data_IF_404206326476
#
_entry.id   IF_404206326476
#
_cell.length_a   1.000
_cell.length_b   1.000
_cell.length_c   1.000
_cell.angle_alpha   90.00
_cell.angle_beta   90.00
_cell.angle_gamma   90.00
#
_symmetry.space_group_name_H-M   'P 1'
#
loop_
_entity.id
_entity.type
_entity.pdbx_description
1 polymer ?
#
# COMPACT_ATOMS: atom_id res chain seq x y z
N UNK A 1 -12.08 6.73 -12.12
CA UNK A 1 -13.45 7.84 -12.51
C UNK A 1 -13.58 8.58 -11.42
N UNK A 2 -13.17 9.95 -11.12
CA UNK A 2 -13.09 10.33 -10.09
C UNK A 2 -13.89 11.88 -10.89
N UNK A 3 -14.79 11.62 -10.94
CA UNK A 3 -15.15 12.54 -11.70
C UNK A 3 -17.20 12.69 -11.32
N UNK A 4 -17.08 13.62 -10.42
CA UNK A 4 -18.55 14.22 -10.26
C UNK A 4 -19.03 14.50 -8.75
N UNK A 5 -18.20 14.84 -7.83
CA UNK A 5 -18.26 15.95 -6.35
C UNK A 5 -17.40 16.77 -6.28
N UNK A 6 -17.19 17.43 -7.66
CA UNK A 6 -16.44 18.97 -6.83
C UNK A 6 -17.30 19.96 -7.96
N UNK A 7 -18.16 20.42 -8.42
CA UNK A 7 -19.31 20.95 -8.68
C UNK A 7 -20.50 21.42 -7.90
N UNK A 8 -20.64 22.37 -6.66
CA UNK A 8 -21.68 23.09 -6.65
C UNK A 8 -20.59 23.48 -4.91
N UNK A 9 -19.72 24.54 -5.42
CA UNK A 9 -18.60 25.47 -4.33
C UNK A 9 -18.52 26.87 -5.41
N UNK A 10 -19.11 27.60 -5.94
CA UNK A 10 -19.60 28.70 -6.93
C UNK A 10 -20.57 29.44 -6.24
N UNK A 11 -20.85 29.75 -5.24
CA UNK A 11 -21.70 30.58 -4.50
C UNK A 11 -21.65 30.83 -3.39
N UNK A 12 -21.78 32.51 -3.41
CA UNK A 12 -21.05 33.46 -2.25
C UNK A 12 -20.02 33.64 -2.31
N UNK A 13 -19.53 34.69 -3.38
CA UNK A 13 -19.16 36.13 -3.00
C UNK A 13 -19.50 36.68 -4.28
N UNK A 14 -20.84 37.12 -4.18
CA UNK A 14 -21.16 38.27 -5.27
C UNK A 14 -22.21 39.19 -4.49
N UNK A 15 -21.91 40.33 -4.69
CA UNK A 15 -22.29 42.01 -4.26
C UNK A 15 -22.14 42.32 -2.52
N UNK A 16 -21.19 43.12 -2.57
CA UNK A 16 -21.64 44.05 -2.16
C UNK A 16 -20.54 45.97 -2.34
N UNK A 17 -21.34 46.46 -3.73
CA UNK A 17 -21.23 47.72 -4.13
C UNK A 17 -22.52 47.90 -4.99
N UNK A 18 -23.10 48.52 -4.19
CA UNK A 18 -24.53 49.03 -4.44
C UNK A 18 -24.89 50.01 -3.34
N UNK A 19 -24.55 51.30 -3.40
CA UNK A 19 -25.19 52.46 -3.38
C UNK A 19 -25.86 52.56 -1.95
N UNK A 20 -25.34 52.92 -0.98
CA UNK A 20 -26.31 53.84 0.30
C UNK A 20 -26.14 55.25 -0.65
N UNK A 21 -27.37 55.71 -1.10
CA UNK A 21 -27.82 57.28 -1.27
C UNK A 21 -28.81 57.60 -0.08
N UNK A 22 -28.68 58.63 0.64
CA UNK A 22 -29.78 59.09 1.21
C UNK A 22 -29.59 58.93 2.76
N UNK A 23 -28.49 59.70 3.90
CA UNK A 23 -29.13 59.95 4.92
C UNK A 23 -28.57 61.27 5.06
N UNK A 24 -29.44 62.10 6.29
CA UNK A 24 -29.26 63.85 6.31
C UNK A 24 -28.58 64.00 7.12
N UNK A 25 -28.02 65.13 6.44
CA UNK A 25 -26.57 65.94 7.46
C UNK A 25 -26.33 66.13 8.65
N UNK A 26 -25.30 65.63 8.78
CA UNK A 26 -25.01 65.56 9.65
C UNK A 26 -23.28 64.54 10.10
N UNK A 27 -21.94 65.74 9.90
CA UNK A 27 -21.05 64.99 10.44
C UNK A 27 -20.63 63.81 9.16
N UNK A 28 -19.81 64.50 8.09
CA UNK A 28 -19.14 63.48 7.13
C UNK A 28 -17.15 63.32 7.86
N UNK A 29 -17.43 62.46 8.12
CA UNK A 29 -15.88 62.37 9.05
C UNK A 29 -15.85 61.58 7.55
N UNK A 30 -13.93 62.25 6.79
CA UNK A 30 -13.40 62.60 5.73
C UNK A 30 -13.15 61.01 5.72
N UNK A 31 -14.03 60.51 4.19
CA UNK A 31 -14.28 59.32 3.50
C UNK A 31 -12.42 59.28 2.87
N UNK A 32 -11.77 58.41 3.15
CA UNK A 32 -10.60 58.46 2.41
C UNK A 32 -10.75 58.15 1.15
N UNK A 33 -9.99 58.76 0.33
CA UNK A 33 -10.15 58.55 -1.15
C UNK A 33 -9.06 57.22 -1.15
N UNK A 34 -9.67 56.01 -2.15
CA UNK A 34 -9.49 55.07 -2.56
C UNK A 34 -7.72 55.26 -2.53
N UNK A 35 -6.83 54.08 -2.19
CA UNK A 35 -5.47 54.26 -2.16
C UNK A 35 -4.99 53.76 -3.66
N UNK A 36 -5.86 54.28 -4.55
CA UNK A 36 -5.60 53.36 -5.68
C UNK A 36 -6.16 54.48 -7.34
N UNK A 37 -5.53 54.52 -8.24
CA UNK A 37 -5.94 55.49 -9.09
C UNK A 37 -7.07 54.98 -10.12
N UNK A 38 -8.43 55.83 -11.04
CA UNK A 38 -9.05 55.43 -11.75
C UNK A 38 -8.28 54.40 -13.05
N UNK A 39 -6.97 54.79 -13.82
CA UNK A 39 -6.32 53.28 -14.15
C UNK A 39 -5.76 52.33 -13.98
N UNK A 40 -5.64 52.57 -12.44
CA UNK A 40 -5.14 51.04 -11.66
C UNK A 40 -6.47 50.25 -11.62
N UNK A 41 -7.76 50.79 -10.87
CA UNK A 41 -8.89 50.13 -10.76
C UNK A 41 -9.42 49.54 -12.43
N UNK A 42 -9.10 50.74 -13.53
CA UNK A 42 -9.85 50.49 -14.85
C UNK A 42 -9.00 48.82 -15.46
N UNK A 43 -7.75 49.07 -15.45
CA UNK A 43 -6.74 47.88 -15.69
C UNK A 43 -6.98 46.88 -14.91
N UNK A 44 -7.43 46.54 -13.30
CA UNK A 44 -7.31 45.54 -12.60
C UNK A 44 -8.79 44.87 -13.04
N UNK A 45 -9.86 45.39 -13.29
CA UNK A 45 -11.15 45.01 -13.48
C UNK A 45 -11.33 44.53 -14.97
N UNK A 46 -10.34 45.21 -15.62
CA UNK A 46 -9.88 44.49 -17.31
C UNK A 46 -9.51 43.17 -17.05
N UNK A 47 -8.38 43.22 -16.59
CA UNK A 47 -8.03 41.73 -15.95
C UNK A 47 -8.99 41.16 -15.48
N UNK A 48 -9.42 40.95 -14.34
CA UNK A 48 -10.43 40.37 -13.78
C UNK A 48 -11.64 39.71 -14.35
N UNK A 49 -12.07 40.66 -15.44
CA UNK A 49 -13.62 40.47 -15.90
C UNK A 49 -13.27 39.78 -17.29
N UNK A 50 -12.08 39.16 -17.45
CA UNK A 50 -11.49 38.63 -18.84
C UNK A 50 -11.90 37.08 -18.91
N UNK A 51 -12.90 35.97 -19.54
CA UNK A 51 -12.78 35.06 -19.83
C UNK A 51 -11.97 34.15 -20.70
N UNK A 52 -10.94 34.43 -21.22
CA UNK A 52 -10.24 33.78 -21.48
C UNK A 52 -8.62 33.72 -21.27
N UNK A 53 -8.77 32.91 -20.19
CA UNK A 53 -7.49 32.28 -18.91
C UNK A 53 -6.04 33.33 -19.73
N UNK A 54 -5.81 32.40 -20.77
CA UNK A 54 -4.36 33.08 -21.76
C UNK A 54 -4.31 34.47 -21.87
N UNK A 55 -5.66 35.39 -21.71
CA UNK A 55 -5.39 36.70 -22.12
C UNK A 55 -5.83 37.55 -20.88
N UNK A 56 -6.24 36.91 -20.16
CA UNK A 56 -6.17 36.98 -18.18
C UNK A 56 -4.94 37.52 -17.76
N UNK A 57 -4.20 36.45 -18.39
CA UNK A 57 -3.00 36.41 -17.42
C UNK A 57 -2.03 37.75 -18.26
N UNK A 58 -2.15 37.73 -19.32
CA UNK A 58 -1.84 38.90 -20.55
C UNK A 58 -1.82 40.50 -19.83
N UNK A 59 -3.46 40.65 -19.13
CA UNK A 59 -3.72 41.86 -18.78
C UNK A 59 -3.33 41.69 -17.69
N UNK A 60 -3.35 41.00 -16.64
CA UNK A 60 -2.87 41.09 -15.14
C UNK A 60 -0.93 41.11 -15.15
N UNK A 61 0.00 40.74 -16.26
CA UNK A 61 1.27 41.02 -16.58
C UNK A 61 1.49 42.65 -16.92
N UNK A 62 0.23 43.16 -17.39
CA UNK A 62 0.54 44.28 -17.97
C UNK A 62 -0.03 45.59 -16.86
N UNK A 63 -1.03 44.68 -15.76
CA UNK A 63 -1.26 45.65 -15.04
C UNK A 63 0.11 45.90 -13.62
N UNK A 64 0.33 44.55 -13.29
CA UNK A 64 1.35 44.58 -12.89
C UNK A 64 2.99 45.20 -12.91
N UNK A 65 3.04 45.41 -14.39
CA UNK A 65 4.10 46.04 -15.15
C UNK A 65 4.29 47.60 -15.16
N UNK A 66 2.79 48.01 -15.05
CA UNK A 66 2.39 49.40 -14.94
C UNK A 66 2.11 49.82 -14.11
N UNK A 67 2.12 48.81 -12.75
CA UNK A 67 1.25 49.63 -11.33
C UNK A 67 2.10 48.52 -10.13
N UNK A 68 2.94 48.50 -10.30
CA UNK A 68 4.34 47.49 -9.35
C UNK A 68 3.57 48.05 -7.84
N UNK A 69 3.25 48.91 -7.20
CA UNK A 69 3.02 49.23 -6.31
C UNK A 69 1.83 49.77 -5.83
N UNK A 70 0.91 48.88 -6.44
CA UNK A 70 -0.63 49.36 -6.62
C UNK A 70 -0.89 48.42 -5.08
N UNK A 71 -1.96 49.25 -4.70
CA UNK A 71 -2.77 48.52 -3.76
C UNK A 71 -4.01 47.50 -3.92
N UNK A 72 -4.17 47.18 -5.11
CA UNK A 72 -5.05 46.28 -5.81
C UNK A 72 -4.23 45.09 -5.93
N UNK A 73 -2.86 45.13 -5.87
CA UNK A 73 -2.19 44.01 -6.34
C UNK A 73 -2.12 42.30 -5.52
N UNK A 74 -3.12 42.76 -4.04
CA UNK A 74 -3.35 41.57 -3.35
C UNK A 74 -4.47 40.87 -4.28
N UNK A 75 -5.01 41.79 -4.87
CA UNK A 75 -6.10 41.26 -5.79
C UNK A 75 -6.04 40.32 -6.97
N UNK A 76 -5.07 41.30 -7.51
CA UNK A 76 -4.01 40.71 -8.72
C UNK A 76 -3.45 39.44 -8.80
N UNK A 77 -2.64 39.38 -7.55
CA UNK A 77 -2.35 37.79 -7.09
C UNK A 77 -3.42 36.38 -6.97
N UNK A 78 -4.70 36.96 -6.61
CA UNK A 78 -5.49 36.42 -6.01
C UNK A 78 -5.91 35.56 -7.76
N UNK A 79 -6.11 36.66 -8.28
CA UNK A 79 -6.82 36.69 -10.27
C UNK A 79 -5.29 35.08 -10.45
N UNK A 80 -4.55 35.60 -10.60
CA UNK A 80 -3.30 35.09 -11.17
C UNK A 80 -3.69 33.51 -10.68
N UNK A 81 -3.26 33.72 -9.28
CA UNK A 81 -2.88 31.80 -8.93
C UNK A 81 -4.29 31.08 -9.31
N UNK A 82 -5.51 31.57 -9.03
CA UNK A 82 -6.94 31.03 -9.74
C UNK A 82 -6.80 30.46 -11.27
N UNK A 83 -6.11 31.68 -11.94
CA UNK A 83 -6.16 31.48 -13.63
C UNK A 83 -5.19 30.70 -13.75
N UNK A 84 -4.01 30.56 -13.21
CA UNK A 84 -2.99 29.31 -13.38
C UNK A 84 -3.29 27.93 -12.62
N UNK A 85 -4.14 27.95 -12.07
CA UNK A 85 -5.28 26.75 -11.46
C UNK A 85 -6.09 26.22 -12.54
N UNK A 86 -6.41 26.84 -13.18
CA UNK A 86 -7.41 26.89 -14.24
C UNK A 86 -6.86 25.94 -15.59
N UNK A 87 -6.04 26.78 -15.58
CA UNK A 87 -4.40 26.30 -16.98
C UNK A 87 -3.61 25.16 -15.96
N UNK A 88 -3.88 24.73 -14.84
CA UNK A 88 -3.18 23.85 -14.20
C UNK A 88 -1.85 23.88 -14.58
N UNK A 89 -1.08 25.14 -14.42
CA UNK A 89 -0.11 25.64 -14.31
C UNK A 89 0.33 25.64 -12.51
N UNK A 90 0.10 24.32 -12.27
CA UNK A 90 0.53 24.59 -10.76
C UNK A 90 1.96 24.77 -9.97
N UNK A 91 3.02 24.86 -10.55
CA UNK A 91 3.71 26.09 -10.55
C UNK A 91 3.93 27.97 -10.29
N UNK A 92 2.83 27.83 -11.00
CA UNK A 92 2.69 29.45 -11.39
C UNK A 92 1.65 29.93 -10.57
N UNK A 93 0.28 28.63 -9.53
CA UNK A 93 -0.34 28.89 -8.59
C UNK A 93 0.31 28.68 -7.58
N UNK A 94 1.53 28.15 -7.21
CA UNK A 94 1.99 28.37 -6.23
C UNK A 94 2.71 29.65 -5.76
N UNK A 95 3.34 30.36 -7.33
CA UNK A 95 4.48 31.51 -7.31
C UNK A 95 3.59 32.16 -6.68
N UNK A 96 2.38 32.44 -7.35
CA UNK A 96 1.35 33.80 -6.69
C UNK A 96 0.47 33.41 -5.30
N UNK A 97 0.41 32.24 -5.21
CA UNK A 97 -0.15 32.18 -3.71
C UNK A 97 1.08 32.29 -2.85
N UNK A 98 2.18 32.10 -2.87
CA UNK A 98 3.55 32.70 -1.87
C UNK A 98 4.24 34.02 -2.18
N UNK A 99 3.73 34.73 -3.08
CA UNK A 99 3.35 35.89 -3.33
C UNK A 99 2.38 36.68 -2.53
N UNK A 100 1.32 36.41 -2.34
CA UNK A 100 0.16 36.93 -1.63
C UNK A 100 0.09 36.91 0.10
N UNK A 101 0.64 35.28 0.20
CA UNK A 101 1.11 34.69 1.54
C UNK A 101 2.44 36.02 1.86
N UNK A 102 3.12 36.35 1.02
CA UNK A 102 4.51 37.48 1.66
C UNK A 102 3.80 38.57 1.99
N UNK A 103 2.82 39.28 1.84
CA UNK A 103 2.12 40.06 2.15
C UNK A 103 1.86 40.22 4.08
N UNK A 104 1.76 38.87 4.38
CA UNK A 104 1.42 38.80 5.94
C UNK A 104 0.61 39.84 6.54
N UNK A 105 0.93 40.52 7.87
CA UNK A 105 -0.24 41.15 8.71
C UNK A 105 -0.78 41.42 7.74
N UNK A 106 -1.06 42.23 6.56
CA UNK A 106 -1.65 42.78 5.69
C UNK A 106 -2.68 42.28 5.16
N UNK A 107 -2.73 40.79 5.34
CA UNK A 107 -4.22 39.95 4.82
C UNK A 107 -5.04 39.40 6.34
N UNK A 108 -6.58 39.72 5.79
CA UNK A 108 -7.07 39.06 6.91
C UNK A 108 -7.21 37.53 6.84
N UNK A 109 -7.57 36.99 8.02
CA UNK A 109 -7.95 35.44 8.08
C UNK A 109 -8.31 34.35 6.68
N UNK A 110 -9.65 34.95 5.88
CA UNK A 110 -10.04 34.70 5.18
C UNK A 110 -9.34 33.95 4.01
N UNK A 111 -8.65 35.48 3.22
CA UNK A 111 -7.59 35.71 2.04
C UNK A 111 -6.47 34.73 2.53
N UNK A 112 -5.63 35.15 3.63
CA UNK A 112 -4.67 33.87 4.05
C UNK A 112 -4.87 32.45 3.78
N UNK A 113 -5.62 31.84 4.64
CA UNK A 113 -6.68 31.06 4.58
C UNK A 113 -6.92 29.87 2.81
N UNK A 114 -7.55 31.16 2.11
CA UNK A 114 -7.58 30.55 0.71
C UNK A 114 -6.59 30.85 -0.23
N UNK A 115 -5.43 31.33 0.56
CA UNK A 115 -3.76 31.15 -0.73
C UNK A 115 -3.27 29.87 0.23
N UNK A 116 -3.41 29.91 1.30
CA UNK A 116 -2.93 28.32 1.50
C UNK A 116 -3.65 26.98 1.20
N UNK A 117 -4.84 27.16 0.72
CA UNK A 117 -5.85 26.17 0.50
C UNK A 117 -5.48 25.84 -0.55
N UNK A 118 -5.21 26.93 -1.80
CA UNK A 118 -4.55 26.43 -3.21
C UNK A 118 -3.56 25.95 -3.31
N UNK A 119 -2.13 26.72 -2.53
CA UNK A 119 -0.78 26.49 -2.48
C UNK A 119 -0.82 24.84 -1.84
N UNK A 120 -1.51 24.62 -1.00
CA UNK A 120 -1.47 22.98 -0.97
C UNK A 120 -1.80 22.17 -2.11
N UNK A 121 -2.90 22.39 -2.46
CA UNK A 121 -3.91 21.75 -3.68
C UNK A 121 -2.83 21.36 -4.94
N UNK A 122 -2.30 22.62 -5.24
CA UNK A 122 -1.49 22.73 -6.17
C UNK A 122 -0.20 21.97 -6.18
N UNK A 123 0.44 21.70 -4.28
CA UNK A 123 1.38 21.29 -4.44
C UNK A 123 1.47 19.28 -4.78
N UNK A 124 -0.34 19.43 -4.17
CA UNK A 124 -0.74 17.57 -3.91
C UNK A 124 -0.74 17.22 -6.18
N UNK A 125 -0.72 18.21 -6.64
CA UNK A 125 -1.34 17.87 -7.89
C UNK A 125 0.49 17.88 -8.92
N UNK A 126 1.05 18.92 -8.51
CA UNK A 126 2.53 18.41 -8.90
C UNK A 126 3.60 18.42 -8.31
N UNK A 127 4.45 17.89 -6.97
CA UNK A 127 4.91 17.40 -6.33
C UNK A 127 5.86 16.12 -7.06
N UNK A 128 7.07 16.33 -7.27
CA UNK A 128 7.83 15.36 -8.09
C UNK A 128 8.76 15.31 -6.73
N UNK A 129 8.98 14.12 -6.05
CA UNK A 129 9.96 13.60 -5.51
C UNK A 129 11.40 13.47 -6.03
N UNK A 130 11.51 12.96 -7.15
CA UNK A 130 12.91 13.40 -7.85
C UNK A 130 13.37 14.99 -8.43
N UNK A 131 12.68 15.94 -8.20
CA UNK A 131 13.00 17.55 -8.97
C UNK A 131 13.79 17.36 -7.29
N UNK A 132 14.93 18.62 -7.93
CA UNK A 132 16.28 18.72 -7.11
C UNK A 132 15.99 19.71 -5.90
N UNK A 133 14.51 19.94 -6.25
CA UNK A 133 14.09 21.02 -5.15
C UNK A 133 13.08 20.26 -4.32
N UNK A 134 13.05 18.93 -4.44
CA UNK A 134 11.99 18.45 -3.66
C UNK A 134 11.71 18.38 -2.35
N UNK A 135 12.67 18.43 -1.65
CA UNK A 135 13.13 18.34 -0.38
C UNK A 135 12.93 19.85 0.33
N UNK A 136 13.09 20.88 -0.29
CA UNK A 136 12.26 22.09 -0.16
C UNK A 136 11.27 22.19 -0.16
N UNK A 137 10.27 21.95 -1.63
CA UNK A 137 8.80 21.97 -2.09
C UNK A 137 8.49 21.52 -0.52
N UNK A 138 8.35 19.95 -0.27
CA UNK A 138 8.11 19.44 0.74
C UNK A 138 8.16 19.65 2.14
N UNK A 139 9.32 20.19 2.57
CA UNK A 139 8.66 21.07 3.48
C UNK A 139 8.41 22.39 3.98
N UNK A 140 8.18 23.34 2.90
CA UNK A 140 7.45 24.27 2.94
C UNK A 140 6.30 24.18 2.74
N UNK A 141 5.76 22.76 1.75
CA UNK A 141 4.44 22.38 1.98
C UNK A 141 3.69 21.91 3.23
N UNK A 142 4.55 21.39 4.11
CA UNK A 142 3.94 20.81 5.58
C UNK A 142 4.19 22.28 6.50
N UNK A 143 5.14 23.36 6.28
CA UNK A 143 4.89 24.56 7.04
C UNK A 143 3.70 24.98 6.43
N UNK A 144 3.35 25.43 5.00
CA UNK A 144 1.73 26.09 4.47
C UNK A 144 0.44 24.99 4.96
N UNK A 145 0.54 23.76 4.73
CA UNK A 145 -0.53 23.11 5.79
C UNK A 145 -0.37 23.20 7.10
N UNK A 146 0.48 22.85 8.02
CA UNK A 146 -0.05 23.31 9.40
C UNK A 146 -0.26 24.86 9.17
N UNK A 147 0.03 25.72 9.26
CA UNK A 147 -0.23 27.11 9.24
C UNK A 147 -1.85 27.42 8.65
N UNK A 148 -1.97 26.40 7.40
CA UNK A 148 -3.66 26.27 7.26
C UNK A 148 -4.89 26.04 7.93
N UNK A 149 -3.81 25.26 9.21
CA UNK A 149 -4.77 24.25 10.12
C UNK A 149 -4.77 26.15 11.42
N UNK A 150 -3.73 26.39 11.64
CA UNK A 150 -3.68 26.90 12.52
C UNK A 150 -4.62 28.27 11.96
N UNK A 151 -4.40 28.89 11.19
CA UNK A 151 -5.73 29.88 10.40
C UNK A 151 -7.08 29.65 10.41
N UNK A 152 -7.20 27.81 10.39
CA UNK A 152 -8.75 27.79 9.92
C UNK A 152 -9.40 27.76 11.17
N UNK A 153 -8.74 27.49 12.09
CA UNK A 153 -9.68 27.49 13.98
C UNK A 153 -9.64 28.90 14.33
N UNK A 154 -8.76 29.94 13.53
CA UNK A 154 -8.92 31.78 13.86
C UNK A 154 -9.93 32.40 12.88
N UNK A 155 -10.45 31.65 11.85
CA UNK A 155 -11.95 32.23 11.12
C UNK A 155 -13.06 32.39 11.66
N UNK A 156 -13.48 33.38 11.69
CA UNK A 156 -15.17 33.34 12.35
C UNK A 156 -15.99 33.07 11.51
N UNK A 157 -16.89 32.12 12.12
CA UNK A 157 -17.86 31.90 12.16
C UNK A 157 -18.72 33.52 11.11
N UNK A 158 -18.83 32.91 9.60
CA UNK A 158 -19.87 33.66 8.92
C UNK A 158 -21.31 34.13 9.42
N UNK A 159 -21.77 35.46 8.94
CA UNK A 159 -23.33 35.59 9.00
C UNK A 159 -24.35 34.86 8.60
N UNK A 160 -25.08 33.82 9.01
CA UNK A 160 -26.61 33.05 8.00
C UNK A 160 -25.82 32.10 8.25
N UNK A 161 -24.47 31.70 8.63
CA UNK A 161 -24.32 30.41 8.96
C UNK A 161 -24.71 30.03 10.27
N UNK A 162 -25.01 28.39 10.19
CA UNK A 162 -25.56 27.57 11.22
C UNK A 162 -24.47 27.18 11.87
N UNK A 163 -23.94 26.55 13.19
CA UNK A 163 -22.34 26.02 13.61
C UNK A 163 -22.28 24.92 13.34
N UNK A 164 -23.04 23.83 13.07
CA UNK A 164 -23.17 22.77 12.28
C UNK A 164 -22.86 22.98 11.11
N UNK A 165 -23.12 24.10 10.32
CA UNK A 165 -23.04 24.36 8.58
C UNK A 165 -21.22 24.42 8.68
N UNK A 166 -20.62 25.61 9.31
CA UNK A 166 -19.46 26.16 9.90
C UNK A 166 -18.32 25.08 10.26
N UNK A 167 -18.80 23.82 10.68
CA UNK A 167 -18.18 22.73 11.06
C UNK A 167 -17.77 22.04 10.06
N UNK A 168 -19.25 21.68 9.30
CA UNK A 168 -18.80 21.29 8.04
C UNK A 168 -18.15 21.41 7.17
N UNK A 169 -17.93 23.29 7.28
CA UNK A 169 -17.25 23.88 5.98
C UNK A 169 -15.59 23.06 6.03
N UNK A 170 -15.24 23.38 7.22
CA UNK A 170 -14.16 23.46 7.48
C UNK A 170 -13.78 21.93 7.52
N UNK A 171 -14.54 20.93 7.52
CA UNK A 171 -13.68 19.35 7.09
C UNK A 171 -12.90 19.25 5.99
N UNK A 172 -13.59 19.79 4.84
CA UNK A 172 -12.85 19.37 3.57
C UNK A 172 -11.18 20.20 3.56
N UNK A 173 -10.99 21.17 4.16
CA UNK A 173 -9.61 22.48 4.25
C UNK A 173 -9.21 21.05 4.92
N UNK A 174 -9.55 20.99 6.32
CA UNK A 174 -9.02 20.11 7.85
C UNK A 174 -8.34 19.04 6.91
N UNK A 175 -9.00 18.11 6.14
CA UNK A 175 -8.17 16.78 5.36
C UNK A 175 -7.43 17.41 4.26
N UNK A 176 -7.75 18.13 3.88
CA UNK A 176 -6.31 18.23 2.64
C UNK A 176 -5.20 18.96 3.63
N UNK A 177 -5.54 19.58 4.44
CA UNK A 177 -3.89 20.25 4.98
C UNK A 177 -3.59 19.25 6.08
N UNK A 178 -4.34 18.03 6.84
CA UNK A 178 -3.61 17.07 7.30
C UNK A 178 -3.26 15.85 6.45
N UNK A 179 -3.84 15.99 5.14
CA UNK A 179 -2.93 14.63 4.30
C UNK A 179 -2.02 15.46 3.49
N UNK A 180 -1.73 16.49 3.44
CA UNK A 180 -0.53 17.56 2.47
C UNK A 180 0.85 17.54 3.73
N UNK A 181 0.55 18.04 5.35
CA UNK A 181 1.02 17.82 6.21
C UNK A 181 1.87 16.14 6.46
N UNK A 182 1.36 15.52 6.16
CA UNK A 182 1.38 13.46 6.63
C UNK A 182 2.00 13.10 5.21
N UNK A 183 1.53 14.16 4.13
CA UNK A 183 2.63 13.87 2.46
C UNK A 183 4.01 14.50 2.78
N UNK A 184 4.15 15.61 3.05
CA UNK A 184 5.71 16.19 2.91
C UNK A 184 6.35 15.77 4.14
N UNK A 185 5.96 14.90 5.41
CA UNK A 185 6.23 14.40 6.22
C UNK A 185 7.20 13.20 5.90
N UNK A 186 5.87 12.51 4.68
CA UNK A 186 6.49 11.25 4.39
C UNK A 186 7.65 11.31 3.35
N UNK A 187 7.66 12.42 2.62
CA UNK A 187 8.59 12.63 1.73
C UNK A 187 10.05 13.29 3.23
N UNK A 188 9.82 14.02 3.86
CA UNK A 188 10.79 14.28 4.50
C UNK A 188 11.40 12.87 5.43
N UNK A 189 10.73 11.88 5.90
CA UNK A 189 11.43 10.71 6.09
C UNK A 189 10.46 10.75 7.70
N UNK A 190 10.19 11.75 8.13
CA UNK A 190 9.42 11.84 9.37
C UNK A 190 8.47 10.98 9.47
N UNK A 191 8.01 10.14 9.76
CA UNK A 191 7.08 8.92 9.70
C UNK A 191 6.48 8.77 10.85
N UNK A 192 6.48 9.34 12.06
CA UNK A 192 5.91 9.51 13.00
C UNK A 192 4.94 10.98 12.78
N UNK A 193 5.37 12.05 12.05
CA UNK A 193 4.54 12.92 11.88
C UNK A 193 3.87 12.74 11.07
N UNK A 194 4.43 12.23 9.35
CA UNK A 194 3.27 11.38 8.69
C UNK A 194 2.29 10.57 8.98
N UNK A 195 2.68 9.34 10.22
CA UNK A 195 1.38 8.87 10.98
C UNK A 195 0.28 9.78 11.55
N UNK A 196 0.74 10.60 12.34
CA UNK A 196 -0.10 11.58 12.68
C UNK A 196 -1.08 11.89 12.23
N UNK A 197 -0.04 13.02 10.92
CA UNK A 197 -1.59 13.70 10.17
C UNK A 197 -2.35 13.00 9.28
N UNK A 198 -2.04 11.71 8.86
CA UNK A 198 -2.67 10.63 7.57
C UNK A 198 -3.66 10.44 8.99
N UNK A 199 -3.79 9.85 10.10
CA UNK A 199 -4.66 9.77 10.71
C UNK A 199 -5.88 11.15 10.77
N UNK A 200 -5.18 12.13 11.28
CA UNK A 200 -5.92 12.67 11.35
C UNK A 200 -6.43 13.09 10.30
N UNK A 201 -6.36 12.67 8.98
CA UNK A 201 -6.98 13.38 7.58
C UNK A 201 -8.11 12.18 7.58
N UNK A 202 -7.56 11.12 7.58
CA UNK A 202 -8.73 10.33 8.39
C UNK A 202 -9.72 9.82 9.17
N UNK A 203 -9.18 10.66 10.31
CA UNK A 203 -10.84 11.08 11.26
C UNK A 203 -11.64 11.57 10.31
N UNK A 204 -11.73 12.79 9.15
CA UNK A 204 -12.67 13.60 8.62
C UNK A 204 -13.00 12.57 7.10
N UNK A 205 -12.10 11.97 6.62
CA UNK A 205 -12.19 11.40 5.55
C UNK A 205 -12.19 9.81 5.89
N UNK A 206 -12.73 8.45 6.21
CA UNK A 206 -12.27 7.52 6.69
C UNK A 206 -12.50 6.67 5.76
N UNK A 207 -12.44 7.22 4.35
CA UNK A 207 -12.80 6.28 2.59
C UNK A 207 -11.11 7.04 1.95
N UNK A 208 -10.72 7.38 2.32
CA UNK A 208 -9.27 7.81 1.86
C UNK A 208 -8.08 7.15 1.49
N UNK A 209 -8.85 6.03 0.30
CA UNK A 209 -7.99 4.67 -0.08
C UNK A 209 -6.34 5.16 0.14
N UNK A 210 -6.18 6.24 -1.18
CA UNK A 210 -4.81 7.23 -1.00
C UNK A 210 -3.99 7.29 0.51
N UNK A 211 -4.70 7.91 1.24
CA UNK A 211 -4.08 8.07 2.65
C UNK A 211 -3.72 7.22 3.21
N UNK A 212 -4.58 5.97 3.50
CA UNK A 212 -4.60 4.61 4.00
C UNK A 212 -3.23 4.36 3.44
N UNK A 213 -3.04 3.83 2.17
CA UNK A 213 -1.52 3.73 1.56
C UNK A 213 -0.33 4.01 2.05
N UNK A 214 -0.50 5.42 1.95
CA UNK A 214 0.72 6.24 2.55
C UNK A 214 0.57 5.89 3.76
N UNK A 215 -0.36 6.43 4.69
CA UNK A 215 -0.05 5.66 6.02
C UNK A 215 0.05 4.27 6.54
N UNK A 216 -0.05 3.54 5.33
CA UNK A 216 0.73 2.02 5.50
C UNK A 216 2.57 1.97 5.16
N UNK A 217 2.71 3.16 4.28
CA UNK A 217 4.55 2.70 3.71
C UNK A 217 4.89 3.60 5.33
N UNK A 218 4.26 4.34 5.67
CA UNK A 218 4.79 5.46 6.96
C UNK A 218 4.88 4.36 7.65
N UNK A 219 4.46 3.69 8.28
CA UNK A 219 4.16 2.49 9.54
C UNK A 219 5.30 1.37 9.14
N UNK A 220 5.40 1.01 7.98
CA UNK A 220 6.79 0.27 7.75
C UNK A 220 7.76 0.09 7.35
N UNK A 221 7.62 1.66 7.23
CA UNK A 221 9.02 2.84 7.39
C UNK A 221 9.51 3.19 8.35
N UNK A 222 8.83 3.24 9.71
CA UNK A 222 9.27 3.38 10.89
C UNK A 222 10.33 2.56 11.53
N UNK A 223 11.19 2.82 12.81
CA UNK A 223 12.13 2.31 13.12
C UNK A 223 12.00 1.39 14.69
N UNK A 224 11.93 0.48 15.04
CA UNK A 224 11.48 -0.67 14.40
C UNK A 224 10.39 -0.54 13.17
N UNK A 225 9.76 -1.02 12.42
CA UNK A 225 8.96 -0.88 11.46
C UNK A 225 7.75 -1.73 12.27
N UNK A 226 6.10 -1.00 12.13
CA UNK A 226 4.94 -1.07 12.59
C UNK A 226 4.61 -2.31 11.58
N UNK A 227 4.76 -3.12 11.07
CA UNK A 227 4.38 -4.41 10.43
C UNK A 227 2.90 -4.50 10.12
N UNK A 228 2.34 -4.50 11.26
CA UNK A 228 0.63 -5.19 11.67
C UNK A 228 -0.03 -4.20 11.35
N UNK A 229 0.47 -2.77 11.70
CA UNK A 229 -0.39 -1.88 11.17
C UNK A 229 -0.21 -0.94 9.71
N UNK A 230 0.73 -1.14 9.78
CA UNK A 230 1.42 -1.21 8.38
C UNK A 230 0.21 -2.15 7.23
N UNK A 231 0.19 -2.91 7.30
CA UNK A 231 -0.28 -4.24 6.91
C UNK A 231 -1.91 -3.75 6.66
N UNK A 232 -2.53 -3.60 7.88
CA UNK A 232 -3.61 -3.42 8.03
C UNK A 232 -3.75 -2.11 7.13
N UNK A 233 -3.48 -1.04 7.23
CA UNK A 233 -3.70 0.22 6.28
C UNK A 233 -3.34 -0.06 4.58
N UNK A 234 -2.10 -0.32 4.44
CA UNK A 234 -2.39 -1.00 3.13
C UNK A 234 -3.41 -1.99 2.09
N UNK A 235 -4.27 -3.16 3.56
CA UNK A 235 -5.10 -3.89 3.18
C UNK A 235 -6.31 -2.71 2.97
N UNK A 236 -6.59 -2.17 4.23
CA UNK A 236 -7.80 -0.65 4.00
C UNK A 236 -7.45 -0.01 2.75
N UNK A 237 -6.33 0.45 2.43
CA UNK A 237 -6.82 1.28 1.03
C UNK A 237 -6.85 -0.13 0.32
N UNK A 238 -6.87 -1.69 0.11
CA UNK A 238 -7.10 -1.56 -1.71
C UNK A 238 -8.36 -2.41 -1.01
N UNK A 239 -9.22 -2.16 0.00
CA UNK A 239 -10.50 -3.02 0.10
C UNK A 239 -11.38 -1.76 -0.64
N UNK A 240 -11.15 0.17 -0.24
CA UNK A 240 -11.52 0.86 -0.65
C UNK A 240 -11.11 0.92 -2.03
N UNK A 241 -10.87 0.76 -2.66
CA UNK A 241 -10.57 0.25 -4.61
C UNK A 241 -9.82 1.64 -4.90
N UNK A 242 -9.66 2.87 -4.07
CA UNK A 242 -8.42 4.02 -4.68
C UNK A 242 -8.29 3.66 -6.11
N UNK A 243 -7.49 4.80 -6.62
CA UNK A 243 -6.39 4.94 -7.31
C UNK A 243 -5.24 4.17 -7.25
N UNK A 244 -4.70 2.97 -8.29
CA UNK A 244 -3.40 2.14 -8.45
C UNK A 244 -4.05 0.79 -7.38
N UNK A 245 -5.11 0.80 -7.00
CA UNK A 245 -5.27 -0.91 -6.30
C UNK A 245 -4.71 -1.91 -6.46
N UNK A 246 -4.11 -2.07 -7.47
CA UNK A 246 -4.02 -3.10 -8.58
C UNK A 246 -2.43 -2.97 -8.01
N UNK A 247 -1.87 -1.86 -8.14
CA UNK A 247 -0.15 -1.51 -7.68
C UNK A 247 -0.18 -1.81 -6.28
N UNK A 248 -1.22 -1.12 -5.03
CA UNK A 248 -1.07 -1.20 -3.72
C UNK A 248 -1.06 -2.73 -3.30
N UNK A 249 -2.02 -3.78 -3.82
CA UNK A 249 -2.37 -5.03 -3.46
C UNK A 249 -0.81 -5.77 -3.66
N UNK A 250 -0.43 -5.47 -4.93
CA UNK A 250 1.13 -6.01 -5.16
C UNK A 250 2.27 -5.54 -4.09
N UNK A 251 2.24 -4.24 -3.52
CA UNK A 251 2.58 -3.86 -2.86
C UNK A 251 2.77 -4.39 -1.53
N UNK A 252 1.50 -4.73 -1.06
CA UNK A 252 1.10 -5.04 0.00
C UNK A 252 1.53 -6.74 0.18
N UNK A 253 1.15 -7.58 -1.04
CA UNK A 253 1.66 -9.02 -0.97
C UNK A 253 3.10 -9.37 -1.32
N UNK A 254 3.80 -8.38 -1.58
CA UNK A 254 5.58 -8.57 -1.45
C UNK A 254 6.16 -8.05 -0.12
N UNK A 255 5.45 -7.35 0.21
CA UNK A 255 5.39 -6.70 2.31
C UNK A 255 5.08 -8.06 2.71
N UNK A 256 4.60 -8.47 2.66
CA UNK A 256 3.76 -10.02 3.21
C UNK A 256 5.04 -11.10 3.08
N UNK A 257 5.33 -11.13 1.65
CA UNK A 257 6.31 -12.27 1.30
C UNK A 257 7.72 -12.04 2.20
N UNK A 258 8.15 -10.53 1.95
CA UNK A 258 9.53 -10.32 3.23
C UNK A 258 9.44 -10.67 4.22
N UNK A 259 7.89 -10.10 4.98
CA UNK A 259 8.16 -10.48 6.14
C UNK A 259 7.99 -11.87 7.27
N UNK A 260 7.18 -12.37 5.97
CA UNK A 260 6.89 -14.25 6.19
C UNK A 260 7.90 -15.24 5.98
N UNK A 261 8.43 -14.93 4.61
CA UNK A 261 9.37 -16.11 4.00
C UNK A 261 8.53 -17.04 3.27
N UNK A 262 7.14 -17.14 3.05
CA UNK A 262 6.71 -18.46 3.11
C UNK A 262 7.31 -18.88 1.85
N UNK A 263 7.01 -20.35 1.86
CA UNK A 263 7.94 -20.84 0.55
C UNK A 263 6.39 -20.93 -0.33
N UNK A 264 5.29 -20.87 0.36
CA UNK A 264 3.96 -21.77 -0.21
C UNK A 264 3.33 -20.40 -1.16
N UNK A 265 3.70 -19.90 -2.08
CA UNK A 265 3.21 -18.06 -2.25
C UNK A 265 1.24 -18.10 -2.18
N UNK A 266 0.59 -19.63 -2.42
CA UNK A 266 -1.10 -19.62 -2.47
C UNK A 266 -1.39 -19.34 -1.01
N UNK A 267 -0.84 -19.62 -0.04
CA UNK A 267 -1.04 -19.19 1.63
C UNK A 267 -1.01 -18.26 1.71
N UNK A 268 0.97 -17.37 1.11
CA UNK A 268 0.29 -15.78 1.38
C UNK A 268 -0.96 -15.14 0.54
N UNK A 269 -1.04 -15.62 -0.63
CA UNK A 269 -2.23 -14.88 -1.05
C UNK A 269 -3.67 -15.15 -0.85
N UNK A 270 -4.03 -16.55 0.06
CA UNK A 270 -5.36 -16.42 0.81
C UNK A 270 -5.31 -15.81 2.16
N UNK A 271 -3.64 -15.88 3.06
CA UNK A 271 -3.75 -14.83 4.03
C UNK A 271 -4.21 -13.00 3.83
N UNK A 272 -3.49 -13.11 2.31
CA UNK A 272 -3.40 -11.37 2.18
C UNK A 272 -5.17 -10.60 1.66
N UNK A 273 -5.82 -11.83 1.53
CA UNK A 273 -7.33 -11.66 1.02
C UNK A 273 -8.37 -11.90 2.41
N UNK A 274 -8.05 -12.53 3.12
CA UNK A 274 -8.24 -12.10 4.50
C UNK A 274 -8.21 -11.23 5.48
N UNK A 275 -7.21 -10.63 5.44
CA UNK A 275 -6.40 -9.38 5.53
C UNK A 275 -7.24 -8.39 5.25
N UNK A 276 -7.22 -8.28 3.84
CA UNK A 276 -8.04 -7.13 3.05
C UNK A 276 -9.90 -7.72 3.32
N UNK A 277 -10.28 -8.28 3.77
CA UNK A 277 -11.74 -8.82 4.01
C UNK A 277 -11.87 -8.02 5.39
N UNK A 278 -11.15 -8.44 6.53
CA UNK A 278 -10.98 -7.78 7.85
C UNK A 278 -11.14 -6.53 7.66
N UNK A 279 -10.09 -5.75 6.82
CA UNK A 279 -9.88 -4.60 6.95
C UNK A 279 -10.89 -4.04 6.27
N UNK A 280 -11.10 -4.09 5.39
CA UNK A 280 -12.96 -4.09 4.76
C UNK A 280 -13.75 -3.70 5.81
N UNK A 281 -14.06 -4.29 6.97
CA UNK A 281 -14.86 -4.14 7.80
C UNK A 281 -14.55 -3.22 9.28
N UNK A 282 -13.22 -2.87 9.28
CA UNK A 282 -12.86 -1.78 10.42
C UNK A 282 -11.71 -1.24 9.84
N UNK A 283 -11.66 -0.26 10.07
CA UNK A 283 -10.76 1.18 10.35
C UNK A 283 -9.53 0.93 10.76
N UNK A 284 -9.87 0.70 11.93
CA UNK A 284 -8.66 0.06 13.06
C UNK A 284 -8.67 -1.29 13.34
N UNK A 285 -7.32 -1.80 13.26
CA UNK A 285 -6.58 -2.86 13.26
C UNK A 285 -7.16 -4.13 14.97
N UNK A 286 -7.97 -4.85 14.97
CA UNK A 286 -7.73 -5.47 16.33
C UNK A 286 -6.79 -6.41 16.73
N UNK A 287 -6.30 -5.57 18.27
CA UNK A 287 -4.92 -6.08 19.24
C UNK A 287 -4.58 -7.27 19.04
N UNK A 288 -5.57 -8.07 19.12
CA UNK A 288 -5.44 -9.70 18.98
C UNK A 288 -4.93 -10.18 17.46
N UNK A 289 -5.25 -8.95 16.18
CA UNK A 289 -4.55 -9.80 15.14
C UNK A 289 -3.06 -9.83 14.70
N UNK A 290 -3.05 -10.72 14.27
CA UNK A 290 -1.48 -11.16 14.37
C UNK A 290 -1.27 -12.04 13.16
N UNK A 291 -0.14 -11.31 12.14
CA UNK A 291 0.59 -12.24 10.64
C UNK A 291 1.62 -12.99 11.50
N UNK A 292 2.10 -14.49 11.69
CA UNK A 292 3.55 -14.85 11.58
C UNK A 292 4.72 -14.51 11.23
N UNK A 293 5.54 -14.00 11.45
CA UNK A 293 6.72 -13.69 10.83
C UNK A 293 7.90 -14.63 10.38
N UNK A 294 8.54 -14.50 10.00
CA UNK A 294 9.71 -15.32 9.29
C UNK A 294 10.65 -16.56 10.64
N UNK A 295 10.87 -15.51 11.56
CA UNK A 295 11.09 -16.07 12.48
C UNK A 295 10.10 -17.54 13.69
N UNK A 296 8.79 -16.67 13.39
CA UNK A 296 7.38 -17.22 14.20
C UNK A 296 7.29 -18.62 13.31
N UNK A 297 7.73 -18.74 11.61
CA UNK A 297 7.61 -19.94 10.84
C UNK A 297 9.25 -20.84 11.01
N UNK A 298 10.23 -20.15 11.69
CA UNK A 298 11.40 -21.23 11.72
C UNK A 298 11.44 -21.32 12.95
N UNK A 299 10.86 -20.82 14.01
CA UNK A 299 10.71 -22.04 14.92
C UNK A 299 9.41 -22.71 15.02
N UNK A 300 8.46 -22.95 14.55
CA UNK A 300 7.51 -23.71 13.49
C UNK A 300 7.97 -24.76 13.43
N UNK A 301 9.17 -24.74 12.58
CA UNK A 301 9.70 -25.69 11.70
C UNK A 301 10.93 -26.77 12.16
N UNK A 302 11.73 -25.90 13.23
CA UNK A 302 12.38 -26.60 14.54
C UNK A 302 11.77 -27.15 15.46
N UNK A 303 10.54 -27.41 15.63
CA UNK A 303 9.28 -27.94 16.44
C UNK A 303 8.38 -29.19 15.29
N UNK A 304 8.93 -29.18 14.18
CA UNK A 304 8.33 -30.18 13.56
C UNK A 304 8.24 -31.98 13.76
N UNK A 305 9.26 -32.29 14.77
CA UNK A 305 9.29 -33.68 15.33
C UNK A 305 7.82 -34.43 14.52
N UNK A 306 6.67 -33.62 15.18
CA UNK A 306 5.48 -34.55 14.68
C UNK A 306 4.83 -33.56 13.66
N UNK A 307 5.21 -32.70 12.90
CA UNK A 307 3.46 -32.04 11.99
C UNK A 307 3.15 -32.69 11.67
N UNK A 308 2.89 -33.66 11.21
CA UNK A 308 1.88 -34.83 10.87
C UNK A 308 0.59 -34.48 11.81
N UNK A 309 1.25 -34.77 13.08
CA UNK A 309 0.22 -34.61 14.45
C UNK A 309 -0.42 -33.42 14.46
N UNK A 310 0.03 -32.62 14.52
CA UNK A 310 -0.50 -31.18 14.59
C UNK A 310 -1.49 -30.64 13.22
N UNK A 311 -0.93 -30.99 12.47
CA UNK A 311 -1.56 -30.83 11.10
C UNK A 311 -2.97 -31.61 11.19
N UNK A 312 -3.32 -32.86 11.54
CA UNK A 312 -4.27 -33.61 11.92
C UNK A 312 -5.12 -33.25 12.80
N UNK A 313 -4.57 -32.62 14.06
CA UNK A 313 -5.53 -31.85 14.99
C UNK A 313 -6.06 -30.44 14.25
N UNK A 314 -5.72 -29.52 13.80
CA UNK A 314 -6.78 -28.86 13.10
C UNK A 314 -6.04 -27.42 14.06
N UNK A 315 -6.69 -26.68 13.29
CA UNK A 315 -6.95 -25.16 14.62
C UNK A 315 -5.66 -24.03 14.56
N UNK A 316 -4.88 -23.37 15.05
CA UNK A 316 -4.36 -22.17 14.87
C UNK A 316 -3.06 -23.11 14.61
N UNK A 317 -2.25 -23.77 15.51
CA UNK A 317 -1.32 -24.81 15.42
C UNK A 317 -1.01 -25.33 14.05
N UNK A 318 -1.78 -26.16 13.96
CA UNK A 318 -2.09 -26.81 12.06
C UNK A 318 -1.91 -25.58 11.33
N UNK A 319 -2.58 -24.27 11.32
CA UNK A 319 -2.25 -23.46 10.83
C UNK A 319 -0.86 -23.11 10.38
N UNK A 320 -0.57 -22.37 11.76
CA UNK A 320 1.27 -22.07 11.45
C UNK A 320 2.04 -22.72 11.36
N UNK A 321 1.93 -24.13 11.53
CA UNK A 321 2.56 -25.10 10.94
C UNK A 321 2.80 -25.62 9.80
N UNK A 322 1.43 -25.46 9.38
CA UNK A 322 1.14 -25.55 7.10
C UNK A 322 1.97 -24.72 6.75
N UNK A 323 1.77 -23.35 7.73
CA UNK A 323 2.27 -22.08 6.46
C UNK A 323 3.56 -22.05 7.03
N UNK A 324 4.58 -22.89 7.87
CA UNK A 324 5.97 -23.35 8.02
C UNK A 324 6.56 -24.20 7.18
N UNK A 325 5.53 -25.19 6.90
CA UNK A 325 5.90 -26.29 6.07
C UNK A 325 6.01 -26.25 4.49
N UNK A 326 4.53 -25.60 4.02
CA UNK A 326 4.21 -26.03 2.59
C UNK A 326 5.19 -25.16 1.58
N UNK A 327 5.60 -26.42 0.96
CA UNK A 327 7.08 -25.75 0.08
C UNK A 327 8.29 -26.21 -0.24
N UNK A 328 8.14 -26.40 1.69
CA UNK A 328 9.44 -27.06 1.67
C UNK A 328 10.03 -28.43 1.04
N UNK A 329 11.49 -28.27 1.07
CA UNK A 329 12.06 -29.86 0.20
C UNK A 329 12.14 -30.63 1.83
N UNK A 330 11.64 -32.06 1.75
CA UNK A 330 12.17 -32.67 3.05
C UNK A 330 13.47 -33.80 2.68
N UNK A 331 14.13 -33.79 3.22
CA UNK A 331 15.23 -34.52 2.34
C UNK A 331 15.38 -35.93 2.26
N UNK A 332 14.62 -36.86 3.38
CA UNK A 332 14.66 -37.81 4.07
C UNK A 332 13.25 -38.45 4.84
N UNK A 333 11.98 -38.10 3.66
CA UNK A 333 11.32 -38.56 4.46
C UNK A 333 10.93 -40.27 3.88
N UNK A 334 10.86 -40.95 5.25
CA UNK A 334 10.52 -42.45 5.17
C UNK A 334 9.20 -43.02 5.20
N UNK A 335 8.79 -44.42 4.74
CA UNK A 335 7.53 -45.08 4.90
C UNK A 335 7.09 -46.17 4.61
N UNK A 336 6.15 -46.47 4.40
CA UNK A 336 5.47 -48.11 4.22
C UNK A 336 4.76 -47.49 2.61
N UNK A 337 5.10 -48.25 1.61
CA UNK A 337 3.91 -48.34 0.34
C UNK A 337 2.69 -49.32 0.56
N UNK A 338 1.90 -48.20 0.44
CA UNK A 338 0.57 -48.99 0.72
C UNK A 338 -0.27 -49.01 -0.72
N UNK A 339 -0.01 -48.16 -1.78
CA UNK A 339 -0.32 -48.30 -3.39
C UNK A 339 0.49 -47.85 -4.31
N UNK A 340 0.62 -48.72 -5.35
CA UNK A 340 1.95 -47.79 -6.39
C UNK A 340 0.84 -47.74 -7.60
N UNK A 341 0.95 -46.59 -8.22
CA UNK A 341 0.26 -46.01 -9.49
C UNK A 341 1.62 -45.93 -10.72
N UNK A 342 1.93 -47.54 -11.02
CA UNK A 342 3.03 -47.10 -12.00
C UNK A 342 2.73 -46.33 -13.36
N UNK A 343 1.98 -45.34 -13.37
CA UNK A 343 2.48 -44.53 -14.25
C UNK A 343 3.52 -43.62 -14.94
N UNK A 344 3.61 -42.91 -15.78
CA UNK A 344 4.37 -41.77 -15.52
C UNK A 344 3.75 -40.56 -15.82
N UNK A 345 3.59 -39.27 -13.96
CA UNK A 345 4.43 -39.92 -13.73
C UNK A 345 4.11 -41.30 -12.76
N UNK A 346 5.21 -41.58 -11.56
CA UNK A 346 5.26 -42.79 -10.87
C UNK A 346 4.46 -42.00 -9.46
N UNK A 347 2.86 -42.38 -8.95
CA UNK A 347 2.77 -41.95 -7.34
C UNK A 347 2.54 -43.36 -6.91
N UNK A 348 3.21 -42.91 -5.76
CA UNK A 348 3.28 -44.36 -4.19
C UNK A 348 1.89 -42.97 -3.31
N UNK A 349 0.85 -44.25 -3.20
CA UNK A 349 0.37 -43.98 -1.28
C UNK A 349 1.38 -44.51 -0.43
N UNK A 350 1.77 -43.79 0.22
CA UNK A 350 2.70 -44.03 1.22
C UNK A 350 1.99 -43.81 2.54
N UNK A 351 2.17 -44.79 3.68
CA UNK A 351 2.20 -44.26 5.19
C UNK A 351 3.45 -43.73 5.93
N UNK A 352 3.15 -42.84 6.52
CA UNK A 352 4.48 -42.25 7.15
C UNK A 352 4.12 -42.51 9.45
N UNK A 353 4.43 -43.10 9.68
CA UNK A 353 3.94 -42.77 11.27
C UNK A 353 4.95 -42.96 12.59
N UNK A 354 4.88 -42.45 13.76
CA UNK A 354 5.48 -42.49 14.62
C UNK A 354 6.44 -43.05 15.23
N UNK A 355 6.11 -44.39 14.79
CA UNK A 355 6.54 -45.71 15.26
C UNK A 355 6.85 -46.59 14.29
N UNK A 356 8.07 -47.54 14.13
CA UNK A 356 7.83 -48.85 13.04
C UNK A 356 6.43 -50.05 13.43
N UNK A 357 5.93 -49.76 14.33
CA UNK A 357 4.81 -50.87 15.08
C UNK A 357 4.11 -50.63 14.42
N UNK A 358 3.64 -49.05 14.24
CA UNK A 358 2.47 -48.14 13.37
C UNK A 358 2.60 -48.51 12.11
N UNK A 359 3.76 -48.19 11.72
CA UNK A 359 3.78 -48.33 10.35
C UNK A 359 4.14 -49.53 9.51
N UNK A 360 4.16 -50.78 10.07
CA UNK A 360 3.84 -51.68 9.98
C UNK A 360 2.64 -51.91 9.78
N UNK A 361 1.72 -51.67 10.85
CA UNK A 361 0.61 -52.56 10.64
C UNK A 361 -0.20 -51.37 9.61
N UNK A 362 -0.11 -50.15 9.14
CA UNK A 362 -0.60 -49.26 8.13
C UNK A 362 -1.26 -49.82 7.55
N UNK A 363 -2.56 -49.79 6.53
CA UNK A 363 -3.56 -50.30 6.02
C UNK A 363 -3.69 -49.20 4.72
N UNK A 364 -3.74 -48.33 5.51
CA UNK A 364 -4.32 -46.85 4.96
C UNK A 364 -3.13 -45.55 4.54
N UNK A 365 -2.69 -45.37 3.31
CA UNK A 365 -1.88 -43.80 3.27
C UNK A 365 -1.91 -43.13 3.69
N UNK A 366 -1.60 -42.07 4.68
CA UNK A 366 -1.38 -40.83 4.52
C UNK A 366 -0.39 -39.44 4.02
N UNK A 367 0.21 -40.45 2.52
CA UNK A 367 0.72 -39.54 2.05
C UNK A 367 0.71 -39.80 0.23
N UNK A 368 0.22 -39.33 -0.45
CA UNK A 368 0.67 -38.94 -1.83
C UNK A 368 1.43 -38.50 -2.71
N UNK A 369 2.62 -39.29 -2.71
CA UNK A 369 3.94 -39.04 -3.81
C UNK A 369 4.22 -39.19 -4.99
N UNK A 370 4.25 -37.81 -5.53
CA UNK A 370 4.42 -38.16 -6.98
C UNK A 370 6.33 -37.80 -7.69
N UNK A 371 6.42 -39.09 -8.33
CA UNK A 371 7.81 -39.23 -8.92
C UNK A 371 7.57 -39.36 -10.28
N UNK A 372 8.65 -37.91 -10.78
CA UNK A 372 8.78 -37.65 -11.84
C UNK A 372 10.37 -37.52 -12.14
N UNK A 373 10.91 -38.32 -13.38
CA UNK A 373 12.01 -38.53 -13.72
C UNK A 373 12.95 -39.58 -13.44
N UNK A 374 12.38 -40.51 -12.66
CA UNK A 374 12.94 -41.81 -11.90
C UNK A 374 11.59 -43.21 -12.46
N UNK A 375 11.95 -43.54 -13.76
CA UNK A 375 11.53 -44.66 -14.26
C UNK A 375 11.29 -45.65 -13.53
N UNK A 376 12.68 -46.09 -12.76
CA UNK A 376 13.33 -47.11 -11.89
C UNK A 376 12.06 -47.42 -11.08
N UNK A 377 11.40 -45.96 -10.05
CA UNK A 377 10.58 -46.03 -8.87
C UNK A 377 9.34 -47.60 -9.91
N UNK A 378 8.84 -47.18 -10.88
CA UNK A 378 8.15 -48.87 -11.09
C UNK A 378 8.24 -49.47 -10.66
N UNK A 379 9.81 -50.01 -10.24
CA UNK A 379 9.58 -51.32 -9.76
C UNK A 379 9.59 -51.35 -8.34
N UNK A 380 9.16 -50.24 -7.73
CA UNK A 380 8.75 -50.19 -6.06
C UNK A 380 7.25 -51.29 -5.79
N UNK A 381 6.76 -52.14 -5.09
CA UNK A 381 5.61 -52.59 -4.72
C UNK A 381 4.89 -51.96 -3.24
N UNK A 382 3.89 -52.59 -3.56
CA UNK A 382 2.84 -52.93 -2.30
C UNK A 382 3.74 -53.25 -1.15
N UNK A 383 4.01 -52.87 0.10
CA UNK A 383 4.52 -52.97 1.76
C UNK A 383 6.06 -53.28 1.51
N UNK A 384 6.41 -52.71 0.55
CA UNK A 384 8.16 -52.24 0.55
C UNK A 384 8.38 -51.00 1.45
N UNK A 385 9.42 -50.64 2.02
CA UNK A 385 9.80 -49.63 2.66
C UNK A 385 10.36 -48.57 1.52
N UNK A 386 9.67 -47.38 1.79
CA UNK A 386 10.50 -46.41 0.93
C UNK A 386 11.39 -45.04 1.95
N UNK A 387 12.33 -44.23 1.33
CA UNK A 387 12.81 -43.40 1.64
C UNK A 387 12.92 -42.28 0.74
N UNK A 388 12.80 -40.93 0.82
CA UNK A 388 12.59 -40.11 -0.74
C UNK A 388 13.07 -38.97 -0.20
N UNK A 389 13.64 -37.66 -0.68
CA UNK A 389 13.35 -36.67 -0.65
C UNK A 389 12.28 -36.33 -1.61
N UNK A 390 10.94 -35.07 -1.23
CA UNK A 390 10.22 -34.57 -2.01
C UNK A 390 9.65 -33.29 -1.30
N UNK A 391 8.80 -32.41 -2.58
CA UNK A 391 8.62 -31.08 -1.55
C UNK A 391 7.06 -30.99 -1.22
N UNK A 392 6.96 -30.94 0.09
CA UNK A 392 5.35 -30.71 0.65
C UNK A 392 4.51 -29.35 -0.05
N UNK A 393 3.72 -29.94 -1.22
CA UNK A 393 2.77 -29.10 -1.72
C UNK A 393 1.08 -28.97 -1.34
N UNK A 394 0.89 -29.83 -0.23
CA UNK A 394 -0.38 -29.50 -0.21
C UNK A 394 -0.89 -30.52 0.76
N UNK A 395 -2.18 -31.00 1.56
CA UNK A 395 -2.43 -31.67 2.55
C UNK A 395 -4.33 -31.86 2.50
N UNK A 396 -4.63 -32.87 2.54
CA UNK A 396 -6.25 -33.21 2.65
C UNK A 396 -6.26 -33.22 4.50
N UNK A 397 -7.40 -32.62 5.30
CA UNK A 397 -7.47 -32.71 6.49
C UNK A 397 -8.39 -34.04 6.87
N UNK A 398 -9.13 -34.67 5.73
CA UNK A 398 -10.65 -35.73 5.86
C UNK A 398 -10.52 -36.09 4.56
N UNK A 399 -10.47 -37.72 4.12
CA UNK A 399 -9.25 -38.23 4.89
C UNK A 399 -8.08 -37.67 4.86
N UNK A 400 -6.94 -37.90 6.06
CA UNK A 400 -6.00 -37.25 5.97
C UNK A 400 -4.63 -37.59 5.03
N UNK A 401 -4.15 -36.74 4.22
CA UNK A 401 -3.79 -37.08 3.19
C UNK A 401 -2.50 -36.29 2.76
N UNK A 402 -0.86 -36.23 3.13
CA UNK A 402 -0.49 -35.20 2.41
C UNK A 402 -0.02 -35.38 1.10
N UNK A 403 0.28 -34.44 0.29
CA UNK A 403 0.76 -34.24 -0.95
C UNK A 403 2.22 -33.85 -1.03
N UNK A 404 2.80 -34.41 -2.14
CA UNK A 404 4.37 -34.38 -2.29
C UNK A 404 4.40 -34.48 -3.78
N UNK A 405 5.31 -33.68 -4.54
CA UNK A 405 5.54 -33.30 -5.96
C UNK A 405 7.28 -33.43 -5.68
N UNK A 406 7.90 -33.40 -6.75
CA UNK A 406 9.23 -33.37 -7.24
C UNK A 406 9.45 -34.91 -6.02
N UNK A 407 8.95 -35.94 -6.09
CA UNK A 407 9.53 -37.02 -5.39
C UNK A 407 11.05 -37.53 -5.92
N UNK A 408 11.93 -38.04 -5.17
CA UNK A 408 12.96 -38.51 -5.94
C UNK A 408 13.13 -40.04 -4.50
N UNK A 409 13.35 -41.06 -5.00
CA UNK A 409 13.48 -42.21 -3.74
C UNK A 409 14.54 -42.74 -4.20
N UNK A 410 14.95 -42.88 -2.84
CA UNK A 410 16.66 -43.27 -2.62
C UNK A 410 16.79 -44.22 -3.36
N UNK A 411 17.95 -44.55 -4.12
CA UNK A 411 18.25 -45.49 -5.05
C UNK A 411 17.96 -47.22 -4.20
N UNK A 412 18.95 -47.20 -2.97
CA UNK A 412 18.77 -48.05 -2.16
C UNK A 412 17.36 -49.17 -1.87
N UNK A 413 16.38 -47.79 -1.96
CA UNK A 413 15.03 -48.32 -1.46
C UNK A 413 14.18 -48.58 -3.01
N UNK A 414 14.64 -48.64 -3.97
CA UNK A 414 13.98 -49.21 -5.63
C UNK A 414 15.01 -50.69 -5.75
N UNK A 415 13.73 -51.88 -6.08
CA UNK A 415 14.18 -53.09 -6.13
C UNK A 415 15.34 -52.86 -7.30
N UNK A 416 16.12 -54.30 -7.60
CA UNK A 416 17.14 -54.32 -8.72
C UNK A 416 16.78 -54.97 -9.48
N UNK A 417 16.51 -54.59 -11.33
CA UNK A 417 16.06 -55.23 -12.35
C UNK A 417 16.29 -56.28 -12.43
N UNK A 418 15.54 -57.39 -11.86
CA UNK A 418 15.52 -59.03 -11.66
C UNK A 418 16.34 -59.30 -13.17
N UNK A 419 17.55 -59.79 -13.24
CA UNK A 419 18.55 -60.61 -14.38
C UNK A 419 17.43 -61.41 -15.29
N UNK A 420 17.85 -60.79 -16.17
CA UNK A 420 17.02 -61.35 -17.15
C UNK A 420 17.43 -63.34 -16.79
N UNK A 421 17.25 -64.87 -17.10
CA UNK A 421 16.94 -65.57 -16.85
C UNK A 421 17.99 -66.25 -17.50
N UNK A 422 19.30 -66.04 -18.50
CA UNK A 422 19.78 -66.28 -19.44
C UNK A 422 21.43 -65.78 -19.96
N UNK A 423 21.85 -64.59 -18.83
CA UNK A 423 22.82 -64.36 -18.91
C UNK A 423 24.35 -64.54 -18.47
N UNK A 424 24.53 -66.15 -19.46
CA UNK A 424 25.78 -66.68 -18.86
C UNK A 424 27.08 -65.33 -18.85
N UNK A 425 27.34 -65.56 -17.44
CA UNK A 425 28.64 -64.79 -17.45
C UNK A 425 29.56 -65.21 -18.60
N UNK A 426 30.73 -64.09 -18.95
CA UNK A 426 31.56 -64.42 -19.85
C UNK A 426 32.79 -65.61 -19.04
N UNK A 427 33.19 -67.03 -19.22
CA UNK A 427 34.36 -67.28 -18.69
C UNK A 427 35.45 -66.58 -18.81
N UNK A 428 36.18 -66.67 -17.15
CA UNK A 428 37.60 -66.28 -17.15
C UNK A 428 38.64 -67.14 -17.77
N UNK A 429 38.63 -66.41 -19.07
CA UNK A 429 39.99 -66.72 -19.31
C UNK A 429 41.40 -67.11 -18.87
N UNK A 430 42.26 -68.12 -18.59
CA UNK A 430 43.33 -68.44 -17.93
C UNK A 430 44.36 -67.18 -17.92
N UNK A 431 45.38 -67.23 -17.23
CA UNK A 431 46.51 -65.89 -17.60
C UNK A 431 47.30 -66.59 -18.19
N UNK A 432 48.05 -66.35 -19.36
CA UNK A 432 48.91 -66.52 -19.86
C UNK A 432 50.48 -65.79 -19.17
N UNK A 433 51.10 -66.93 -18.84
CA UNK A 433 52.03 -66.94 -18.61
C UNK A 433 53.00 -66.04 -19.59
N UNK A 434 54.15 -64.96 -19.64
CA UNK A 434 55.08 -64.31 -20.35
C UNK A 434 56.14 -65.12 -19.41
N UNK A 435 57.39 -65.70 -20.24
CA UNK A 435 58.77 -66.47 -20.16
C UNK A 435 59.40 -65.12 -19.64
N UNK A 436 60.17 -64.79 -18.42
CA UNK A 436 61.30 -63.95 -18.47
C UNK A 436 62.94 -64.63 -19.44
N UNK A 437 63.46 -63.13 -20.43
CA UNK A 437 64.50 -63.03 -20.22
C UNK A 437 64.65 -61.26 -20.56
#
# INVERSE_FOLDING_TARGET
MIRKWMITGTGLISMALMLCACAPSGWAAPQEKPAYTMAEYNAYNAAAGEKNPEQRVKLLDDFVAKFPSSTLLPFAYRVYYKTYDELKSYPKTIQYADKLLALGDKLDAGAKLEALYIRTLAFNNSFNEKAPDAKEQATRARQTALEGLQVLGQVPKPEGVTDAQFEENKKVPTVLFNYTAGYAALQLKDYKGAIDSFKAALAGDPTGAVTYFRLGVAYLQMDPPQYMDGFWALARSVALKGPGEAQVRAYLRNQLLRYQQAACEKLLDAQMNELITLAAGSAERPDTYKIPSAADLQKAREETTNFISDLRAGGEKAKLVWLATCGLEFPEVAGKVIEVNATDPVVLKVYNGATPEEIEAATTPNMEVKIEGQPEAKRIQKDDPVQFSATLVGYDPDPFMLHWEKAKVNREFIPEEKAQPGSKRPGRRPPTKKPGR
#
